data_IF_071012748703
#
_entry.id   IF_071012748703
#
_cell.length_a   1.000
_cell.length_b   1.000
_cell.length_c   1.000
_cell.angle_alpha   90.00
_cell.angle_beta   90.00
_cell.angle_gamma   90.00
#
_symmetry.space_group_name_H-M   'P 1'
#
loop_
_entity.id
_entity.type
_entity.pdbx_description
1 polymer ?
#
# COMPACT_ATOMS: atom_id res chain seq x y z
N UNK A 1 29.83 -1.27 -53.70
CA UNK A 1 29.24 -0.12 -53.22
C UNK A 1 28.91 -0.75 -51.77
N UNK A 2 29.99 -0.32 -50.93
CA UNK A 2 30.16 0.81 -49.76
C UNK A 2 28.91 1.24 -49.27
N UNK A 3 29.15 0.85 -47.88
CA UNK A 3 29.96 0.74 -46.84
C UNK A 3 28.92 0.67 -45.52
N UNK A 4 30.15 -0.15 -44.72
CA UNK A 4 29.73 -0.74 -43.52
C UNK A 4 29.91 0.48 -42.31
N UNK A 5 29.89 0.55 -40.93
CA UNK A 5 30.28 1.34 -40.07
C UNK A 5 30.06 2.69 -39.63
N UNK A 6 29.51 3.20 -39.09
CA UNK A 6 30.15 4.05 -37.57
C UNK A 6 29.79 3.24 -36.26
N UNK A 7 30.83 3.59 -35.49
CA UNK A 7 30.57 3.52 -34.00
C UNK A 7 30.34 4.29 -33.26
N UNK A 8 30.27 3.87 -32.05
CA UNK A 8 30.29 4.79 -30.98
C UNK A 8 31.32 5.73 -30.54
N UNK A 9 31.56 6.53 -30.25
CA UNK A 9 32.03 8.22 -29.35
C UNK A 9 33.49 8.15 -29.45
N UNK A 10 33.91 9.66 -29.73
CA UNK A 10 35.53 9.68 -29.34
C UNK A 10 35.42 10.61 -28.04
N UNK A 11 36.68 10.78 -27.35
CA UNK A 11 37.35 9.90 -26.12
C UNK A 11 37.84 11.68 -24.86
N UNK A 12 37.62 11.03 -23.43
CA UNK A 12 38.89 11.72 -22.78
C UNK A 12 38.67 13.32 -22.65
N UNK A 13 38.70 13.34 -21.41
CA UNK A 13 39.33 14.11 -19.85
C UNK A 13 39.19 15.64 -19.87
N UNK A 14 38.90 16.30 -18.39
CA UNK A 14 39.88 16.94 -17.57
C UNK A 14 39.34 16.91 -16.35
N UNK A 15 39.67 16.58 -15.37
CA UNK A 15 39.90 17.47 -13.67
C UNK A 15 40.18 18.72 -13.81
N UNK A 16 39.48 19.35 -13.14
CA UNK A 16 40.04 20.44 -12.33
C UNK A 16 39.32 20.87 -10.70
N UNK A 17 40.11 20.94 -9.61
CA UNK A 17 39.50 21.14 -8.29
C UNK A 17 40.01 22.50 -8.30
N UNK A 18 38.54 23.26 -7.53
CA UNK A 18 39.24 24.06 -6.86
C UNK A 18 37.76 24.32 -5.74
N UNK A 19 38.59 24.65 -4.44
CA UNK A 19 38.42 24.94 -3.31
C UNK A 19 37.84 25.73 -2.87
N UNK A 20 36.53 25.89 -1.90
CA UNK A 20 36.13 26.91 -0.50
C UNK A 20 36.45 26.84 0.41
N UNK A 21 37.68 27.61 1.12
CA UNK A 21 37.24 27.25 2.75
C UNK A 21 36.79 28.29 3.63
N UNK A 22 36.49 28.06 4.72
CA UNK A 22 35.66 28.70 5.68
C UNK A 22 35.22 30.36 5.79
N UNK A 23 34.26 30.31 6.72
CA UNK A 23 33.84 31.54 7.52
C UNK A 23 33.11 30.99 8.84
N UNK A 24 33.39 30.89 9.88
CA UNK A 24 32.99 31.26 11.58
C UNK A 24 30.82 30.96 11.48
N UNK A 25 30.70 30.14 12.46
CA UNK A 25 29.88 30.35 13.42
C UNK A 25 30.07 31.24 14.63
N UNK A 26 29.09 31.54 15.47
CA UNK A 26 27.94 32.02 15.97
C UNK A 26 27.14 32.37 16.53
N UNK A 27 26.02 32.77 16.71
CA UNK A 27 25.33 33.93 18.02
C UNK A 27 23.97 33.40 18.23
N UNK A 28 24.18 33.16 19.19
CA UNK A 28 22.87 32.96 19.96
C UNK A 28 22.25 34.18 20.69
N UNK A 29 20.79 33.71 20.02
CA UNK A 29 19.93 35.18 21.16
C UNK A 29 18.98 33.84 21.71
N UNK A 30 18.82 33.73 23.11
CA UNK A 30 18.07 33.14 23.97
C UNK A 30 17.17 34.70 24.48
N UNK A 31 15.81 34.54 23.70
CA UNK A 31 14.66 35.37 24.69
C UNK A 31 13.59 34.51 25.34
N UNK A 32 13.84 34.06 26.36
CA UNK A 32 12.45 34.02 27.51
C UNK A 32 11.52 34.75 27.24
N UNK A 33 9.99 34.40 26.65
CA UNK A 33 9.13 35.34 26.57
C UNK A 33 8.18 34.50 27.18
N UNK A 34 8.10 34.61 28.90
CA UNK A 34 6.76 34.24 29.72
C UNK A 34 5.86 34.96 29.07
N UNK A 35 4.62 33.98 28.55
CA UNK A 35 3.59 34.46 28.67
C UNK A 35 2.53 33.85 29.53
N UNK A 36 2.41 34.46 30.74
CA UNK A 36 1.16 34.12 31.52
C UNK A 36 -0.49 34.18 31.25
N UNK A 37 -0.51 32.60 31.25
CA UNK A 37 -2.10 32.26 31.30
C UNK A 37 -3.09 32.63 32.58
N UNK A 38 -3.58 33.14 32.21
CA UNK A 38 -4.60 33.13 33.26
C UNK A 38 -5.51 31.85 33.40
N UNK A 39 -5.47 31.08 34.83
CA UNK A 39 -6.70 29.78 34.55
C UNK A 39 -7.83 30.65 35.28
N UNK A 40 -8.99 29.50 34.85
CA UNK A 40 -10.26 29.72 34.95
C UNK A 40 -10.40 28.33 35.16
N UNK A 41 -10.92 27.78 36.51
CA UNK A 41 -11.83 26.42 37.09
C UNK A 41 -11.71 25.13 36.32
N UNK A 42 -11.03 24.35 37.18
CA UNK A 42 -11.23 22.82 37.58
C UNK A 42 -10.85 22.69 38.87
N UNK A 43 -11.74 21.92 39.89
CA UNK A 43 -11.24 21.15 40.61
C UNK A 43 -10.12 20.45 41.42
N UNK A 44 -9.78 21.08 42.68
CA UNK A 44 -8.96 20.63 43.69
C UNK A 44 -9.00 18.79 43.96
N UNK A 45 -8.14 18.13 43.31
CA UNK A 45 -8.07 16.72 43.98
C UNK A 45 -6.86 16.71 44.64
N UNK A 46 -6.71 16.37 46.16
CA UNK A 46 -5.58 16.51 46.59
C UNK A 46 -5.00 15.37 46.71
N UNK A 47 -4.07 14.40 46.41
CA UNK A 47 -3.51 13.07 46.71
C UNK A 47 -2.02 13.51 46.80
N UNK A 48 -1.98 13.22 48.27
CA UNK A 48 -0.89 13.26 49.27
C UNK A 48 0.36 12.23 48.23
N UNK A 49 1.50 12.43 47.67
CA UNK A 49 2.34 11.90 47.50
C UNK A 49 3.14 11.38 49.22
N UNK A 50 3.55 9.76 48.88
CA UNK A 50 4.30 9.29 49.88
C UNK A 50 5.24 8.47 49.12
N UNK A 51 6.65 9.05 49.32
CA UNK A 51 7.74 8.10 48.86
C UNK A 51 7.70 6.94 48.98
N UNK A 52 7.28 6.34 48.14
CA UNK A 52 8.28 4.99 47.71
C UNK A 52 8.87 4.10 46.67
N UNK A 53 10.19 3.45 47.40
CA UNK A 53 11.06 3.47 46.17
C UNK A 53 10.94 3.08 45.00
N UNK A 54 11.91 3.24 44.31
CA UNK A 54 11.78 2.67 42.52
C UNK A 54 12.50 1.12 43.06
N UNK A 55 11.61 0.10 42.51
CA UNK A 55 11.91 -1.11 41.69
C UNK A 55 11.26 -1.01 40.54
N UNK A 56 12.45 -1.21 39.68
CA UNK A 56 12.17 -1.48 38.07
C UNK A 56 11.84 -2.92 37.77
N UNK A 57 10.19 -2.51 37.58
CA UNK A 57 9.64 -3.79 36.76
C UNK A 57 8.87 -2.80 35.89
N UNK A 58 9.82 -3.46 34.52
CA UNK A 58 8.63 -3.10 33.16
C UNK A 58 7.95 -4.50 33.30
N UNK A 59 6.12 -3.20 33.72
CA UNK A 59 5.17 -3.63 32.86
C UNK A 59 5.03 -4.17 31.51
N UNK A 60 5.07 -4.96 31.03
CA UNK A 60 4.69 -5.19 29.36
C UNK A 60 2.84 -4.15 29.21
N UNK A 61 3.40 -4.02 27.63
CA UNK A 61 2.11 -2.49 27.57
C UNK A 61 1.06 -4.24 26.98
N UNK A 62 -0.11 -3.60 27.35
CA UNK A 62 -1.45 -4.50 27.47
C UNK A 62 -1.51 -5.54 26.24
N UNK A 63 -1.14 -5.48 25.39
CA UNK A 63 -1.16 -6.15 24.15
C UNK A 63 -0.52 -7.00 22.91
N UNK A 64 0.76 -7.39 24.34
CA UNK A 64 1.66 -8.48 23.73
C UNK A 64 0.82 -10.14 23.85
N UNK A 65 -0.59 -10.09 25.14
CA UNK A 65 -0.13 -11.03 25.94
C UNK A 65 -1.41 -12.08 25.46
N UNK A 66 -0.77 -13.56 24.72
CA UNK A 66 -1.77 -14.59 24.55
C UNK A 66 -2.57 -14.55 23.09
N UNK A 67 -2.92 -13.66 21.97
CA UNK A 67 -3.57 -13.88 20.84
C UNK A 67 -2.59 -13.94 19.74
N UNK A 68 -1.60 -13.46 19.81
CA UNK A 68 -0.62 -13.17 18.59
C UNK A 68 0.44 -14.41 18.75
N UNK A 69 0.85 -15.10 19.62
CA UNK A 69 2.00 -15.69 19.50
C UNK A 69 1.23 -17.18 19.22
N UNK A 70 -0.03 -17.94 19.73
CA UNK A 70 -0.42 -19.14 19.67
C UNK A 70 -1.18 -18.99 18.06
N UNK A 71 -1.16 -18.10 18.07
CA UNK A 71 -2.27 -17.70 16.26
C UNK A 71 -1.04 -17.78 15.72
N UNK A 72 -0.03 -16.73 16.00
CA UNK A 72 0.98 -16.61 14.67
C UNK A 72 2.02 -17.69 14.54
N UNK A 73 1.68 -19.22 15.38
CA UNK A 73 2.45 -20.26 15.20
C UNK A 73 1.92 -21.24 14.42
N UNK A 74 0.76 -21.15 14.71
CA UNK A 74 -0.60 -21.94 13.34
C UNK A 74 -0.80 -21.71 12.51
N UNK A 75 -0.61 -20.31 12.53
CA UNK A 75 -0.23 -19.64 10.44
C UNK A 75 1.28 -19.66 10.07
N UNK A 76 2.26 -19.76 10.95
CA UNK A 76 3.90 -20.15 10.50
C UNK A 76 3.67 -21.67 9.92
N UNK A 77 3.14 -22.46 10.93
CA UNK A 77 3.05 -24.21 10.60
C UNK A 77 2.46 -24.49 9.05
N UNK A 78 1.41 -23.64 8.71
CA UNK A 78 0.82 -23.94 7.42
C UNK A 78 1.42 -23.39 6.41
N UNK A 79 1.76 -21.71 6.68
CA UNK A 79 2.69 -21.02 5.30
C UNK A 79 4.17 -22.46 5.12
N UNK A 80 4.74 -22.38 6.10
CA UNK A 80 5.87 -23.29 5.71
C UNK A 80 5.52 -24.71 5.32
N UNK A 81 4.76 -25.40 5.60
CA UNK A 81 4.54 -26.28 4.38
C UNK A 81 3.87 -25.86 3.13
N UNK A 82 3.33 -24.61 2.88
CA UNK A 82 2.61 -24.00 1.52
C UNK A 82 3.92 -23.38 0.70
N UNK A 83 4.99 -22.98 0.90
CA UNK A 83 5.94 -22.61 0.27
C UNK A 83 6.29 -22.93 -0.91
N UNK A 84 6.20 -24.62 -1.31
CA UNK A 84 6.28 -24.89 -2.86
C UNK A 84 4.68 -24.58 -3.02
N UNK A 85 3.31 -24.35 -2.60
CA UNK A 85 2.21 -24.25 -3.34
C UNK A 85 1.92 -22.91 -3.71
N UNK A 86 2.68 -21.97 -3.78
CA UNK A 86 2.35 -20.43 -3.92
C UNK A 86 1.74 -20.48 -5.36
N UNK A 87 0.93 -19.61 -5.59
CA UNK A 87 0.07 -19.33 -7.25
C UNK A 87 0.88 -18.24 -7.72
N UNK A 88 2.04 -18.80 -8.51
CA UNK A 88 3.11 -17.33 -8.90
C UNK A 88 2.65 -17.10 -10.57
N UNK A 89 1.96 -18.27 -11.33
CA UNK A 89 0.88 -17.65 -12.36
C UNK A 89 0.01 -18.12 -13.03
N UNK A 90 -1.07 -17.99 -13.50
CA UNK A 90 -2.34 -19.05 -14.02
C UNK A 90 -1.88 -19.19 -15.68
N UNK A 91 -3.03 -19.84 -16.06
CA UNK A 91 -3.15 -19.91 -17.69
C UNK A 91 -4.70 -20.25 -17.99
N UNK A 92 -5.45 -19.63 -17.31
CA UNK A 92 -6.79 -19.92 -17.75
C UNK A 92 -7.27 -19.90 -19.01
N UNK A 93 -6.55 -19.11 -19.74
CA UNK A 93 -7.63 -18.86 -21.54
C UNK A 93 -6.88 -20.54 -22.31
N UNK A 94 -6.22 -21.44 -21.58
CA UNK A 94 -5.72 -22.59 -21.98
C UNK A 94 -7.08 -23.35 -21.47
N UNK A 95 -7.65 -23.29 -20.31
CA UNK A 95 -8.21 -24.36 -19.94
C UNK A 95 -9.92 -24.28 -19.92
N UNK A 96 -10.11 -22.66 -19.95
CA UNK A 96 -11.44 -22.08 -19.65
C UNK A 96 -12.06 -21.35 -21.06
N UNK A 97 -12.62 -21.96 -21.71
CA UNK A 97 -13.11 -21.85 -23.23
C UNK A 97 -13.42 -19.78 -23.54
N UNK A 98 -14.42 -19.55 -22.30
CA UNK A 98 -14.56 -18.33 -22.57
C UNK A 98 -13.82 -17.52 -22.34
N UNK A 99 -12.60 -17.59 -21.79
CA UNK A 99 -10.96 -16.61 -21.25
C UNK A 99 -10.42 -16.60 -23.01
N UNK A 100 -10.65 -15.48 -23.87
CA UNK A 100 -9.77 -14.85 -24.84
C UNK A 100 -8.21 -14.84 -24.63
N UNK A 101 -7.90 -13.77 -23.47
CA UNK A 101 -6.85 -13.06 -23.51
C UNK A 101 -6.17 -13.06 -22.24
N UNK A 102 -5.02 -12.91 -21.81
CA UNK A 102 -4.19 -12.90 -20.18
C UNK A 102 -3.53 -11.69 -20.65
N UNK A 103 -3.59 -11.38 -19.20
CA UNK A 103 -2.18 -9.79 -19.14
C UNK A 103 -1.66 -10.10 -18.11
N UNK A 104 -0.50 -10.03 -17.96
CA UNK A 104 -0.31 -10.39 -16.47
C UNK A 104 0.16 -8.97 -16.03
N UNK A 105 0.05 -8.62 -15.17
CA UNK A 105 0.28 -7.44 -14.28
C UNK A 105 1.42 -8.12 -13.03
N UNK A 106 2.10 -7.13 -12.43
CA UNK A 106 3.29 -7.04 -11.10
C UNK A 106 2.27 -8.40 -10.03
N UNK A 107 1.43 -8.24 -10.15
CA UNK A 107 0.38 -8.93 -8.76
C UNK A 107 -1.17 -10.01 -9.30
N UNK A 108 -1.00 -9.66 -10.52
CA UNK A 108 -2.54 -9.68 -11.04
C UNK A 108 -2.65 -10.60 -11.90
N UNK A 109 -2.76 -11.85 -12.69
CA UNK A 109 -3.11 -12.09 -14.04
C UNK A 109 -4.22 -11.69 -14.36
N UNK A 110 -4.62 -10.84 -15.29
CA UNK A 110 -6.49 -10.49 -16.06
C UNK A 110 -6.77 -11.34 -16.87
N UNK A 111 -7.87 -11.96 -17.59
CA UNK A 111 -8.12 -12.56 -18.47
C UNK A 111 -9.40 -11.85 -19.13
N UNK A 112 -10.04 -11.63 -20.38
CA UNK A 112 -10.67 -11.03 -20.84
C UNK A 112 -11.89 -12.40 -21.22
N UNK A 113 -12.65 -11.96 -21.35
CA UNK A 113 -13.99 -12.51 -21.26
C UNK A 113 -15.37 -11.95 -21.69
N UNK A 114 -14.75 -11.24 -22.87
CA UNK A 114 -15.93 -10.70 -23.58
C UNK A 114 -16.75 -9.76 -23.27
N UNK A 115 -17.87 -9.39 -22.36
CA UNK A 115 -18.72 -8.74 -21.11
C UNK A 115 -17.89 -8.41 -19.74
N UNK A 116 -16.86 -9.22 -19.10
CA UNK A 116 -16.34 -9.30 -18.32
C UNK A 116 -14.63 -9.66 -17.96
N UNK A 117 -14.22 -9.32 -17.23
CA UNK A 117 -12.68 -9.29 -16.36
C UNK A 117 -12.57 -10.43 -15.84
N UNK A 118 -11.77 -11.27 -15.70
CA UNK A 118 -11.79 -12.00 -14.81
C UNK A 118 -9.91 -12.35 -13.98
N UNK A 119 -10.02 -11.35 -12.85
CA UNK A 119 -9.03 -10.81 -12.50
C UNK A 119 -8.77 -11.99 -11.25
N UNK A 120 -7.20 -12.71 -11.16
CA UNK A 120 -6.66 -13.80 -10.45
C UNK A 120 -5.79 -12.94 -9.73
N UNK A 121 -5.67 -12.54 -8.36
CA UNK A 121 -5.18 -12.12 -7.41
C UNK A 121 -3.90 -13.35 -7.19
N UNK A 122 -2.29 -13.17 -7.32
CA UNK A 122 -1.51 -14.36 -7.40
C UNK A 122 -0.74 -14.22 -6.03
N UNK A 123 0.28 -14.90 -5.64
CA UNK A 123 0.93 -14.93 -4.63
C UNK A 123 2.58 -14.29 -5.24
N UNK A 124 2.61 -13.45 -6.14
CA UNK A 124 3.98 -13.15 -6.27
C UNK A 124 3.59 -11.27 -5.33
N UNK A 125 5.04 -11.56 -5.02
CA UNK A 125 5.58 -10.11 -4.46
C UNK A 125 6.41 -9.03 -5.13
N UNK A 126 5.98 -8.01 -5.40
CA UNK A 126 6.97 -7.16 -6.17
C UNK A 126 7.36 -6.07 -5.28
N UNK A 127 9.03 -5.59 -5.34
CA UNK A 127 8.86 -4.07 -5.67
C UNK A 127 10.75 -4.32 -6.54
N UNK A 128 10.85 -2.61 -6.38
CA UNK A 128 12.20 -2.42 -7.46
C UNK A 128 11.42 -2.79 -8.68
N UNK A 129 10.26 -2.45 -9.29
CA UNK A 129 9.80 -3.18 -10.24
C UNK A 129 10.12 -4.31 -10.91
N UNK A 130 10.76 -5.32 -9.66
CA UNK A 130 10.91 -6.59 -10.09
C UNK A 130 10.10 -7.42 -9.10
N UNK A 131 9.56 -8.80 -9.62
CA UNK A 131 9.10 -10.42 -8.39
C UNK A 131 10.39 -10.65 -8.03
N UNK A 132 9.63 -10.68 -6.39
CA UNK A 132 11.26 -10.59 -5.72
C UNK A 132 10.64 -11.86 -5.00
N UNK A 133 9.86 -12.89 -4.85
CA UNK A 133 9.24 -13.98 -3.75
C UNK A 133 7.80 -13.88 -4.69
N UNK A 134 7.67 -15.41 -3.93
CA UNK A 134 6.09 -15.79 -3.89
C UNK A 134 5.97 -15.95 -2.45
N UNK A 135 4.55 -15.37 -1.68
CA UNK A 135 4.15 -15.25 -0.54
C UNK A 135 2.59 -15.85 -0.57
N UNK A 136 3.07 -17.12 0.26
CA UNK A 136 1.83 -18.06 0.27
C UNK A 136 0.83 -17.14 0.70
N UNK A 137 -0.34 -17.55 0.57
CA UNK A 137 -1.77 -17.25 0.63
C UNK A 137 -2.27 -15.53 0.37
N UNK A 138 -0.68 -14.98 -0.43
CA UNK A 138 -0.73 -13.54 -0.59
C UNK A 138 -2.03 -13.00 -0.91
N UNK A 139 -2.70 -13.69 -2.58
CA UNK A 139 -3.70 -13.41 -3.32
C UNK A 139 -4.48 -13.67 -2.76
N UNK A 140 -4.83 -14.47 -1.84
CA UNK A 140 -6.02 -14.92 -1.05
C UNK A 140 -6.51 -13.72 -0.66
N UNK A 141 -5.32 -12.98 0.26
CA UNK A 141 -5.41 -12.16 1.70
C UNK A 141 -5.87 -10.60 0.41
N UNK A 142 -5.49 -10.52 -0.51
CA UNK A 142 -5.44 -9.23 -0.61
C UNK A 142 -6.96 -9.60 -1.25
N UNK A 143 -7.32 -10.50 -2.67
CA UNK A 143 -8.62 -10.57 -2.47
C UNK A 143 -9.66 -10.32 -1.77
N UNK A 144 -9.75 -11.27 -0.75
CA UNK A 144 -10.82 -11.18 0.20
C UNK A 144 -10.92 -10.17 1.01
N UNK A 145 -9.41 -9.39 1.04
CA UNK A 145 -9.63 -8.14 1.93
C UNK A 145 -10.08 -7.33 1.34
N UNK A 146 -10.20 -6.88 0.10
CA UNK A 146 -10.84 -5.93 -1.16
C UNK A 146 -11.76 -5.92 -1.36
N UNK A 147 -12.49 -7.67 -1.30
CA UNK A 147 -13.98 -8.08 -1.16
C UNK A 147 -14.84 -7.41 0.02
N UNK A 148 -14.39 -7.43 1.31
CA UNK A 148 -14.31 -7.03 2.18
C UNK A 148 -14.85 -5.84 2.40
N UNK A 149 -13.68 -4.88 1.88
CA UNK A 149 -14.02 -3.29 1.70
C UNK A 149 -15.00 -2.82 0.47
N UNK A 150 -15.19 -3.52 -1.05
CA UNK A 150 -15.87 -3.39 -1.72
C UNK A 150 -17.30 -3.60 -0.88
N UNK A 151 -17.55 -4.78 -0.21
CA UNK A 151 -19.01 -4.20 0.64
C UNK A 151 -19.48 -3.35 1.19
N UNK A 152 -18.21 -3.11 2.52
CA UNK A 152 -18.54 -1.86 3.02
C UNK A 152 -18.96 -0.96 2.81
N UNK A 153 -18.24 -0.36 1.32
CA UNK A 153 -17.94 1.27 1.04
C UNK A 153 -19.33 0.84 -0.42
N UNK A 154 -19.76 0.42 -0.55
CA UNK A 154 -20.73 0.13 -1.68
C UNK A 154 -22.27 1.59 -1.34
N UNK A 155 -22.19 2.01 -0.21
CA UNK A 155 -22.92 2.96 0.13
C UNK A 155 -22.08 4.01 0.09
N UNK A 156 -20.87 4.27 -0.53
CA UNK A 156 -20.12 5.63 -0.56
C UNK A 156 -20.08 5.69 -2.50
N UNK A 157 -19.56 4.53 -3.02
CA UNK A 157 -19.66 4.67 -4.33
C UNK A 157 -19.74 3.00 -4.48
N UNK A 158 -20.51 2.69 -5.91
CA UNK A 158 -20.76 1.31 -6.98
C UNK A 158 -19.44 0.71 -7.18
N UNK A 159 -18.79 -0.84 -7.16
CA UNK A 159 -18.11 -1.18 -7.58
C UNK A 159 -17.89 -1.97 -8.75
N UNK A 160 -17.38 -2.60 -9.35
CA UNK A 160 -17.19 -3.18 -10.51
C UNK A 160 -17.49 -5.00 -10.19
N UNK A 161 -17.50 -5.40 -8.88
CA UNK A 161 -17.43 -6.27 -8.84
C UNK A 161 -18.63 -7.25 -9.21
N UNK A 162 -18.44 -8.42 -9.98
CA UNK A 162 -19.69 -9.22 -9.94
C UNK A 162 -19.73 -10.41 -9.47
N UNK A 163 -19.08 -11.28 -9.37
CA UNK A 163 -18.88 -12.20 -8.65
C UNK A 163 -17.49 -12.54 -7.47
N UNK A 164 -17.26 -13.22 -6.82
CA UNK A 164 -16.11 -14.13 -6.48
C UNK A 164 -16.12 -15.67 -6.35
N UNK A 165 -15.69 -16.60 -7.57
CA UNK A 165 -15.90 -17.72 -7.70
C UNK A 165 -14.79 -18.17 -7.24
N UNK A 166 -13.81 -17.90 -6.31
CA UNK A 166 -12.88 -18.50 -5.90
C UNK A 166 -12.46 -17.62 -4.70
N UNK A 167 -11.22 -18.12 -4.21
CA UNK A 167 -10.75 -17.23 -2.85
C UNK A 167 -10.01 -16.16 -3.39
N UNK A 168 -9.04 -16.25 -4.89
CA UNK A 168 -8.00 -15.65 -5.14
C UNK A 168 -9.19 -14.66 -6.18
N UNK A 169 -10.05 -14.69 -7.17
CA UNK A 169 -10.98 -14.61 -8.35
C UNK A 169 -12.18 -13.39 -8.09
N UNK A 170 -11.99 -12.24 -8.39
CA UNK A 170 -12.57 -11.51 -8.88
C UNK A 170 -13.02 -11.35 -10.19
N UNK A 171 -14.41 -11.68 -10.56
CA UNK A 171 -15.22 -11.17 -11.61
C UNK A 171 -16.13 -10.00 -11.60
N UNK A 172 -15.30 -9.23 -12.91
CA UNK A 172 -15.63 -7.87 -13.08
C UNK A 172 -16.05 -7.45 -14.04
N UNK A 173 -16.91 -6.11 -14.11
CA UNK A 173 -17.21 -5.44 -15.02
C UNK A 173 -16.15 -4.67 -15.82
N UNK A 174 -16.48 -5.20 -16.76
CA UNK A 174 -15.49 -3.97 -18.16
C UNK A 174 -15.84 -2.52 -18.03
N UNK A 175 -15.35 -1.43 -17.71
CA UNK A 175 -15.33 -0.09 -17.71
C UNK A 175 -13.63 0.31 -18.14
N UNK A 176 -14.08 1.58 -18.84
CA UNK A 176 -13.21 2.87 -19.33
C UNK A 176 -12.32 3.08 -18.29
N UNK A 177 -11.31 2.51 -18.02
CA UNK A 177 -10.41 3.17 -16.56
C UNK A 177 -9.88 4.21 -17.43
N UNK A 178 -10.05 5.46 -15.70
CA UNK A 178 -9.43 6.30 -16.01
C UNK A 178 -7.48 6.63 -15.95
N UNK A 179 -7.24 7.00 -16.79
CA UNK A 179 -5.59 6.99 -16.58
C UNK A 179 -4.98 7.89 -15.23
N UNK A 180 -5.49 7.78 -13.98
CA UNK A 180 -5.23 8.67 -12.72
C UNK A 180 -5.40 7.61 -11.58
N UNK A 181 -4.39 7.73 -10.97
CA UNK A 181 -4.41 6.76 -9.65
C UNK A 181 -4.75 7.65 -8.58
N UNK A 182 -5.75 7.68 -7.96
CA UNK A 182 -6.24 8.93 -6.40
C UNK A 182 -5.31 8.01 -5.26
N UNK A 183 -4.16 8.71 -5.18
CA UNK A 183 -3.65 8.75 -3.43
C UNK A 183 -3.87 9.40 -2.77
N UNK A 184 -4.45 9.02 -1.83
CA UNK A 184 -5.06 9.96 -0.67
C UNK A 184 -3.83 9.53 0.33
N UNK A 185 -3.85 10.59 1.43
CA UNK A 185 -2.69 10.76 1.92
C UNK A 185 -3.65 11.45 3.47
N UNK A 186 -3.22 10.74 4.94
CA UNK A 186 -3.30 11.24 6.28
C UNK A 186 -1.95 11.69 7.03
N UNK A 187 -0.79 11.42 6.49
CA UNK A 187 0.14 11.35 7.13
C UNK A 187 1.28 11.62 6.29
N UNK A 188 2.09 12.56 6.75
CA UNK A 188 3.76 12.83 6.18
C UNK A 188 4.52 11.55 6.44
N UNK A 189 4.17 10.96 5.49
CA UNK A 189 5.30 9.89 5.70
C UNK A 189 5.89 9.50 4.20
N UNK A 190 6.59 8.07 4.31
CA UNK A 190 6.89 7.36 3.54
C UNK A 190 8.43 7.40 2.81
N UNK A 191 8.70 6.64 1.80
CA UNK A 191 10.59 6.94 1.67
C UNK A 191 10.94 7.10 0.00
N UNK A 192 9.47 6.79 -0.78
CA UNK A 192 9.83 6.71 -2.51
C UNK A 192 10.33 8.31 -2.58
N UNK A 193 10.19 8.21 -3.42
CA UNK A 193 10.36 9.69 -4.62
C UNK A 193 9.05 10.48 -4.69
N UNK A 194 7.97 9.69 -4.55
CA UNK A 194 6.46 10.15 -4.91
C UNK A 194 5.57 9.97 -3.34
N UNK A 195 6.95 9.55 -2.09
CA UNK A 195 6.01 9.82 -0.98
C UNK A 195 6.16 11.40 -0.84
N UNK A 196 4.93 11.96 0.28
CA UNK A 196 4.75 12.88 0.76
C UNK A 196 5.85 13.56 1.83
N UNK A 197 6.27 12.66 2.56
CA UNK A 197 8.07 13.33 3.35
C UNK A 197 8.73 13.19 2.11
N UNK A 198 8.81 12.57 1.77
CA UNK A 198 10.60 13.01 0.63
C UNK A 198 10.72 14.41 -0.04
N UNK A 199 9.54 14.36 -0.70
CA UNK A 199 8.87 15.46 -1.37
C UNK A 199 9.02 16.99 -0.77
N UNK A 200 8.04 16.76 1.12
CA UNK A 200 8.24 18.26 1.58
C UNK A 200 9.97 18.33 2.40
N UNK A 201 10.86 17.36 2.60
CA UNK A 201 11.98 17.37 2.38
C UNK A 201 13.00 17.41 1.89
N UNK A 202 12.71 17.31 1.16
CA UNK A 202 13.55 18.13 0.02
C UNK A 202 12.90 20.11 -0.47
N UNK A 203 11.81 20.36 0.18
CA UNK A 203 11.44 21.99 0.08
C UNK A 203 10.63 22.00 -0.51
N UNK A 204 9.95 21.32 -1.08
CA UNK A 204 8.61 21.51 -1.96
C UNK A 204 7.22 21.36 -0.81
N UNK A 205 6.94 22.67 -1.05
CA UNK A 205 5.42 23.09 -0.54
C UNK A 205 3.77 23.07 -1.18
N UNK A 206 4.51 23.21 -2.48
CA UNK A 206 3.60 22.91 -3.35
C UNK A 206 3.12 21.42 -3.85
N UNK A 207 2.24 20.70 -3.23
CA UNK A 207 2.80 19.11 -3.67
C UNK A 207 1.27 18.88 -4.57
N UNK A 208 1.13 18.35 -5.70
CA UNK A 208 -0.44 18.16 -6.55
C UNK A 208 -1.53 19.40 -6.59
N UNK A 209 -0.88 20.34 -6.05
CA UNK A 209 -2.02 21.18 -5.81
C UNK A 209 -2.08 21.66 -4.80
N UNK A 210 -1.51 20.94 -3.37
CA UNK A 210 -1.43 21.60 -2.10
C UNK A 210 -1.02 22.07 -1.27
N UNK A 211 -1.40 23.22 -1.13
CA UNK A 211 -0.36 23.80 -0.33
C UNK A 211 0.07 23.57 1.25
N UNK A 212 1.27 22.77 1.38
CA UNK A 212 1.63 22.74 2.64
C UNK A 212 2.27 23.63 3.84
N UNK A 213 2.20 23.53 4.85
CA UNK A 213 2.44 24.47 5.80
C UNK A 213 4.30 23.78 6.30
N UNK A 214 4.39 25.09 6.51
CA UNK A 214 5.97 24.67 7.02
C UNK A 214 5.95 24.14 8.36
N UNK A 215 7.11 23.72 8.76
CA UNK A 215 7.46 23.35 10.16
C UNK A 215 7.26 21.42 10.07
N UNK A 216 6.24 20.80 9.00
CA UNK A 216 5.76 19.71 9.20
C UNK A 216 6.98 18.34 9.38
N UNK A 217 6.53 18.25 10.41
CA UNK A 217 7.85 16.38 10.48
C UNK A 217 7.26 15.06 9.85
N UNK A 218 8.22 14.35 9.69
CA UNK A 218 8.26 12.96 9.12
C UNK A 218 6.96 11.72 10.32
N UNK A 219 6.25 11.53 9.67
CA UNK A 219 4.85 10.47 10.27
C UNK A 219 3.58 11.46 11.38
N UNK A 220 3.84 12.87 11.14
CA UNK A 220 3.28 13.92 11.90
C UNK A 220 1.34 13.30 10.52
N UNK A 221 0.32 13.77 11.55
CA UNK A 221 -1.04 13.50 10.77
C UNK A 221 -0.91 14.81 10.47
N UNK A 222 -1.49 14.75 9.23
CA UNK A 222 -2.14 15.92 8.60
C UNK A 222 -3.69 16.76 8.75
N UNK A 223 -3.87 18.17 8.84
CA UNK A 223 -4.80 18.70 9.59
C UNK A 223 -6.01 17.83 8.52
N UNK A 224 -6.13 17.80 7.11
CA UNK A 224 -6.97 17.48 6.45
C UNK A 224 -6.35 16.23 5.53
N UNK A 225 -7.21 15.41 5.13
CA UNK A 225 -6.47 14.23 4.15
C UNK A 225 -6.25 14.77 3.00
N UNK A 226 -5.19 14.86 2.56
CA UNK A 226 -5.35 15.02 0.75
C UNK A 226 -5.03 14.39 -0.76
N UNK A 227 -5.27 14.62 -1.78
CA UNK A 227 -5.03 13.76 -2.84
C UNK A 227 -3.50 14.19 -3.25
N UNK A 228 -3.03 13.24 -3.50
CA UNK A 228 -1.35 13.59 -4.62
C UNK A 228 -1.75 12.26 -5.87
N UNK A 229 -3.06 12.87 -6.62
CA UNK A 229 -2.91 11.89 -7.95
C UNK A 229 -1.77 11.86 -8.60
N UNK A 230 -1.19 10.85 -9.13
CA UNK A 230 -0.54 10.41 -10.27
C UNK A 230 -0.70 9.92 -11.74
N UNK A 231 -0.15 10.12 -12.79
CA UNK A 231 -0.50 9.70 -13.94
C UNK A 231 0.28 8.13 -14.26
N UNK A 232 -0.31 7.24 -14.72
CA UNK A 232 0.45 5.90 -15.51
C UNK A 232 1.09 5.77 -16.32
N UNK A 233 2.15 6.17 -15.90
CA UNK A 233 3.22 6.38 -17.16
C UNK A 233 3.77 4.64 -17.18
N UNK A 234 4.67 4.22 -18.47
CA UNK A 234 4.90 3.06 -18.93
C UNK A 234 5.91 2.79 -18.00
N UNK A 235 6.72 3.87 -17.09
CA UNK A 235 8.48 3.40 -16.29
C UNK A 235 8.03 3.81 -15.13
N UNK A 236 7.10 4.89 -15.13
CA UNK A 236 7.05 5.05 -13.60
C UNK A 236 5.92 6.07 -12.86
N UNK A 237 5.15 5.89 -12.15
CA UNK A 237 3.99 6.65 -11.03
C UNK A 237 4.50 8.32 -11.77
N UNK A 238 3.85 9.52 -12.21
CA UNK A 238 4.39 10.51 -12.44
C UNK A 238 2.99 11.10 -11.42
N UNK A 239 3.68 12.33 -10.10
CA UNK A 239 2.40 13.44 -9.56
C UNK A 239 1.99 14.04 -10.42
N UNK A 240 0.67 14.68 -10.58
CA UNK A 240 -0.05 15.45 -11.62
C UNK A 240 -0.86 16.46 -10.55
N UNK A 241 -1.03 17.50 -10.84
CA UNK A 241 -2.02 18.24 -10.53
C UNK A 241 -3.52 18.29 -11.13
N UNK A 242 -4.60 18.39 -10.04
CA UNK A 242 -5.75 18.50 -10.85
C UNK A 242 -6.46 19.08 -12.62
N UNK A 243 -5.64 20.53 -12.56
CA UNK A 243 -5.43 21.06 -13.48
C UNK A 243 -5.00 20.28 -14.79
N UNK A 244 -3.93 19.94 -14.68
CA UNK A 244 -2.95 18.90 -15.75
C UNK A 244 -3.58 17.96 -15.95
N UNK A 245 -4.21 17.36 -15.43
CA UNK A 245 -5.69 16.07 -15.28
C UNK A 245 -6.21 16.62 -16.58
N UNK A 246 -7.23 17.77 -16.44
CA UNK A 246 -8.67 18.48 -17.50
C UNK A 246 -7.43 18.52 -18.71
N UNK A 247 -6.20 19.43 -18.17
CA UNK A 247 -5.43 19.79 -19.61
C UNK A 247 -5.06 18.62 -20.34
N UNK A 248 -4.59 17.76 -19.83
CA UNK A 248 -4.37 16.47 -20.91
C UNK A 248 -5.26 15.70 -21.29
N UNK A 249 -6.85 16.24 -20.61
CA UNK A 249 -7.78 15.13 -21.26
C UNK A 249 -7.96 13.74 -20.46
N UNK A 250 -7.56 13.95 -19.50
CA UNK A 250 -6.95 11.97 -18.96
C UNK A 250 -8.60 12.10 -18.30
N UNK A 251 -9.39 13.24 -17.77
CA UNK A 251 -10.84 13.37 -17.06
C UNK A 251 -11.28 14.07 -17.40
N UNK A 252 -12.31 14.18 -17.76
CA UNK A 252 -13.27 15.61 -17.76
C UNK A 252 -13.68 15.91 -16.08
N UNK A 253 -13.48 17.71 -16.13
CA UNK A 253 -13.60 18.08 -14.86
C UNK A 253 -14.31 17.19 -14.09
N UNK A 254 -15.99 17.36 -14.68
CA UNK A 254 -17.21 16.83 -13.30
C UNK A 254 -16.36 15.06 -13.32
N UNK A 255 -16.03 14.87 -13.77
CA UNK A 255 -15.43 12.53 -13.86
C UNK A 255 -14.20 13.19 -12.75
N UNK A 256 -13.63 13.89 -12.72
CA UNK A 256 -12.29 14.31 -11.54
C UNK A 256 -12.93 14.86 -10.14
N UNK A 257 -13.60 15.29 -10.38
CA UNK A 257 -14.28 16.28 -9.33
C UNK A 257 -15.54 15.47 -8.29
N UNK A 258 -16.00 14.00 -9.16
CA UNK A 258 -16.77 13.05 -8.38
C UNK A 258 -15.91 12.04 -7.99
N UNK A 259 -14.86 11.65 -8.91
CA UNK A 259 -13.93 10.58 -8.45
C UNK A 259 -12.81 11.04 -7.24
N UNK A 260 -12.85 12.33 -7.05
CA UNK A 260 -11.95 12.93 -6.03
C UNK A 260 -12.79 12.97 -4.85
N UNK A 261 -14.09 13.28 -5.12
CA UNK A 261 -14.92 13.22 -3.71
C UNK A 261 -15.08 11.77 -3.01
N UNK A 262 -15.15 11.13 -4.24
CA UNK A 262 -15.87 9.51 -3.21
C UNK A 262 -14.20 8.95 -2.84
N UNK A 263 -12.65 9.37 -3.86
CA UNK A 263 -11.81 8.98 -3.21
C UNK A 263 -11.15 9.08 -1.68
N UNK A 264 -11.61 10.42 -1.39
CA UNK A 264 -11.37 11.33 -0.20
C UNK A 264 -12.75 10.87 1.19
N UNK A 265 -13.93 10.24 0.88
CA UNK A 265 -14.82 9.64 1.62
C UNK A 265 -14.42 8.04 1.88
N UNK A 266 -14.02 7.66 0.50
CA UNK A 266 -13.42 6.24 0.63
C UNK A 266 -12.85 6.35 2.04
N UNK A 267 -11.62 7.31 2.03
CA UNK A 267 -10.24 6.97 2.74
C UNK A 267 -10.54 7.37 3.91
N UNK A 268 -11.65 8.47 4.21
CA UNK A 268 -12.02 8.78 5.56
C UNK A 268 -12.77 7.93 6.46
N UNK A 269 -13.94 6.88 5.59
CA UNK A 269 -14.24 5.69 6.20
C UNK A 269 -13.40 4.64 6.38
N UNK A 270 -12.48 4.41 5.67
CA UNK A 270 -11.40 3.48 5.83
C UNK A 270 -10.71 3.57 7.32
N UNK A 271 -10.47 5.18 7.09
CA UNK A 271 -9.59 5.67 8.51
C UNK A 271 -10.05 5.50 9.89
N UNK A 272 -11.61 5.20 9.64
CA UNK A 272 -11.96 5.52 10.82
C UNK A 272 -12.19 3.92 11.14
N UNK A 273 -12.62 2.74 10.03
CA UNK A 273 -12.83 1.34 10.71
C UNK A 273 -11.90 0.95 11.05
N UNK A 274 -10.34 1.30 10.05
CA UNK A 274 -9.09 0.47 10.68
C UNK A 274 -8.87 1.00 12.37
N UNK A 275 -9.03 2.21 12.54
CA UNK A 275 -8.73 3.03 14.12
C UNK A 275 -9.60 2.47 15.08
N UNK A 276 -10.41 1.83 14.91
CA UNK A 276 -11.81 0.90 15.20
C UNK A 276 -11.37 -0.26 16.04
N UNK A 277 -10.45 -1.25 14.69
CA UNK A 277 -9.98 -2.42 14.16
C UNK A 277 -8.29 -2.21 15.14
N UNK A 278 -8.39 -0.86 15.65
CA UNK A 278 -6.27 -1.08 16.31
C UNK A 278 -5.63 -0.48 15.43
N UNK A 279 -5.76 -0.36 13.66
CA UNK A 279 -5.40 0.32 13.02
C UNK A 279 -5.38 1.75 12.78
N UNK A 280 -3.89 2.41 12.02
CA UNK A 280 -4.45 3.61 11.22
C UNK A 280 -4.06 3.37 9.66
N UNK A 281 -4.96 3.84 8.66
CA UNK A 281 -4.73 3.98 7.28
C UNK A 281 -4.11 5.52 7.26
N UNK A 282 -2.65 5.02 6.61
CA UNK A 282 -2.03 6.07 6.60
C UNK A 282 -1.86 6.88 5.75
N UNK A 283 -2.07 6.41 4.39
CA UNK A 283 -1.97 6.42 2.64
C UNK A 283 -2.62 5.14 1.54
N UNK A 284 -3.36 5.32 1.07
CA UNK A 284 -3.56 4.57 0.14
C UNK A 284 -4.09 4.72 -1.64
N UNK A 285 -4.20 4.47 -2.19
CA UNK A 285 -4.45 4.37 -3.97
C UNK A 285 -5.66 4.09 -4.16
N UNK A 286 -6.54 4.86 -5.19
CA UNK A 286 -7.65 4.48 -5.50
C UNK A 286 -7.51 4.11 -7.14
N UNK A 287 -8.08 3.34 -7.98
CA UNK A 287 -8.88 3.60 -9.17
C UNK A 287 -10.25 3.68 -9.90
N UNK A 288 -10.34 4.51 -10.48
CA UNK A 288 -11.64 4.56 -10.94
C UNK A 288 -12.18 4.21 -12.63
N UNK A 289 -13.11 3.34 -13.01
CA UNK A 289 -13.41 3.18 -14.30
C UNK A 289 -15.00 3.89 -14.66
N UNK A 290 -15.17 4.28 -16.08
CA UNK A 290 -16.41 4.79 -16.13
C UNK A 290 -17.51 3.78 -17.03
N UNK A 291 -18.33 3.14 -16.36
CA UNK A 291 -19.41 2.04 -17.40
C UNK A 291 -19.94 3.12 -18.19
N UNK A 292 -20.29 1.98 -18.75
CA UNK A 292 -20.87 1.95 -20.39
C UNK A 292 -22.44 3.28 -19.79
N UNK A 293 -23.02 3.05 -19.21
CA UNK A 293 -24.07 3.87 -18.47
C UNK A 293 -23.29 5.11 -17.84
N UNK A 294 -22.50 5.49 -18.16
CA UNK A 294 -21.67 6.76 -17.73
C UNK A 294 -21.58 6.83 -15.80
N UNK A 295 -21.45 5.80 -15.42
CA UNK A 295 -21.71 5.68 -13.87
C UNK A 295 -20.02 5.41 -13.40
N UNK A 296 -19.23 5.85 -12.53
CA UNK A 296 -18.05 5.77 -12.08
C UNK A 296 -18.38 5.00 -11.18
N UNK A 297 -17.45 3.04 -11.67
CA UNK A 297 -17.17 2.83 -10.84
C UNK A 297 -15.94 2.50 -10.14
N UNK A 298 -15.78 2.06 -8.45
CA UNK A 298 -14.45 1.71 -8.10
C UNK A 298 -13.91 0.52 -8.52
N UNK A 299 -12.77 0.17 -8.81
CA UNK A 299 -11.96 -0.70 -9.35
C UNK A 299 -11.14 -1.01 -8.90
N UNK A 300 -9.96 -2.09 -9.52
CA UNK A 300 -8.77 -2.85 -8.57
C UNK A 300 -8.74 -3.14 -7.68
N UNK A 301 -7.83 -3.21 -6.63
CA UNK A 301 -7.80 -2.82 -5.30
C UNK A 301 -8.20 -2.21 -3.96
N UNK A 302 -8.47 -2.71 -2.83
CA UNK A 302 -8.84 -1.35 -1.63
C UNK A 302 -8.28 -1.68 -0.36
N UNK A 303 -7.92 -0.67 -0.14
CA UNK A 303 -7.18 -0.94 1.36
C UNK A 303 -6.65 -2.11 1.81
N UNK A 304 -5.74 -2.77 0.49
CA UNK A 304 -5.41 -4.05 1.00
C UNK A 304 -3.64 -3.27 1.63
N UNK A 305 -3.05 -4.29 2.12
CA UNK A 305 -1.62 -4.15 2.34
C UNK A 305 -0.50 -3.99 1.10
N UNK A 306 -1.09 -4.09 0.01
CA UNK A 306 -0.42 -4.04 -1.29
C UNK A 306 -0.33 -1.93 -1.69
N UNK A 307 -1.74 -2.02 -1.96
CA UNK A 307 -2.51 -1.25 -2.05
C UNK A 307 -2.53 0.63 -0.79
N UNK A 308 -1.87 0.28 0.55
CA UNK A 308 -2.10 1.37 1.54
C UNK A 308 -1.26 0.79 2.57
N UNK A 309 -0.99 1.67 3.26
CA UNK A 309 0.17 1.89 4.58
C UNK A 309 -0.88 1.61 5.78
N UNK A 310 -0.46 0.64 6.45
CA UNK A 310 -1.50 0.35 7.65
C UNK A 310 -0.23 0.64 8.98
N UNK A 311 -0.55 1.21 10.24
CA UNK A 311 0.37 1.23 11.25
C UNK A 311 -0.46 0.69 12.56
N UNK A 312 0.20 -0.08 13.63
CA UNK A 312 -0.31 -0.18 14.79
C UNK A 312 -0.76 1.11 15.35
N UNK A 313 -1.76 1.45 15.41
CA UNK A 313 -2.32 2.54 16.50
C UNK A 313 -1.93 2.78 17.65
N UNK A 314 -1.95 2.04 18.73
CA UNK A 314 -1.45 2.14 20.14
C UNK A 314 -0.20 2.12 20.27
N UNK A 315 0.50 2.03 19.03
CA UNK A 315 2.15 2.17 19.01
C UNK A 315 2.51 4.04 19.10
N UNK A 316 1.26 4.01 18.21
CA UNK A 316 1.51 5.48 17.48
C UNK A 316 2.35 6.33 17.97
N UNK A 317 1.94 6.74 19.19
CA UNK A 317 2.14 8.17 19.71
C UNK A 317 3.30 8.10 20.68
N UNK A 318 3.43 7.02 21.30
CA UNK A 318 4.49 6.32 21.93
C UNK A 318 6.27 6.67 20.70
N UNK A 319 5.61 5.75 20.29
CA UNK A 319 6.66 5.78 19.42
C UNK A 319 7.19 6.97 18.45
N UNK A 320 6.07 7.91 17.97
CA UNK A 320 6.61 9.39 17.69
C UNK A 320 7.13 10.21 18.68
N UNK A 321 6.91 10.15 20.40
CA UNK A 321 7.18 11.12 21.16
C UNK A 321 9.00 10.18 21.62
N UNK A 322 9.26 9.58 21.43
CA UNK A 322 10.52 9.20 21.49
C UNK A 322 11.48 8.84 20.19
N UNK A 323 10.88 9.23 19.27
CA UNK A 323 11.53 9.73 17.61
C UNK A 323 11.96 8.61 16.78
N UNK A 324 10.94 7.37 16.94
CA UNK A 324 11.14 6.65 16.39
C UNK A 324 10.01 6.07 15.21
N UNK A 325 10.26 5.54 14.45
CA UNK A 325 9.66 4.99 13.26
C UNK A 325 7.96 4.47 13.72
N UNK A 326 6.99 4.80 13.01
CA UNK A 326 5.61 4.11 13.39
C UNK A 326 5.94 2.31 13.30
N UNK A 327 5.26 1.64 13.88
CA UNK A 327 5.06 0.07 13.61
C UNK A 327 4.13 0.07 12.80
N UNK A 328 4.83 -0.73 11.33
CA UNK A 328 4.19 -1.16 10.43
C UNK A 328 4.70 -2.46 10.01
N UNK A 329 3.17 -2.88 9.53
CA UNK A 329 3.30 -4.66 9.50
C UNK A 329 3.42 -4.65 7.47
N UNK A 330 3.56 -3.50 6.92
CA UNK A 330 4.21 -3.86 5.50
C UNK A 330 5.78 -4.91 5.09
N UNK A 331 5.58 -4.30 4.11
CA UNK A 331 6.92 -5.39 2.97
C UNK A 331 8.15 -4.50 3.39
N UNK A 332 8.17 -3.22 4.08
CA UNK A 332 9.70 -2.48 4.01
C UNK A 332 10.82 -3.19 4.52
N UNK A 333 10.20 -4.66 5.27
CA UNK A 333 11.24 -5.06 5.74
C UNK A 333 11.85 -5.82 5.22
N UNK A 334 11.05 -7.03 3.99
CA UNK A 334 11.75 -7.22 2.51
C UNK A 334 12.25 -6.70 1.80
N UNK A 335 11.97 -5.08 1.31
CA UNK A 335 12.63 -4.02 0.78
C UNK A 335 13.96 -4.26 1.51
N UNK A 336 14.43 -4.11 2.54
CA UNK A 336 15.52 -3.40 3.03
C UNK A 336 16.33 -4.44 3.36
N UNK A 337 15.82 -6.05 3.51
CA UNK A 337 16.81 -7.14 3.44
C UNK A 337 17.62 -7.09 2.26
N UNK A 338 16.36 -6.61 0.85
CA UNK A 338 17.23 -6.98 -0.84
C UNK A 338 18.22 -5.97 -0.91
N UNK A 339 18.07 -4.55 -0.03
CA UNK A 339 19.05 -3.97 -0.21
C UNK A 339 20.29 -3.84 -0.15
N UNK A 340 19.93 -4.55 1.19
CA UNK A 340 21.37 -5.09 1.91
C UNK A 340 22.09 -6.50 1.45
N UNK A 341 21.42 -6.73 0.51
CA UNK A 341 22.45 -8.34 0.00
C UNK A 341 22.53 -7.81 -1.46
N UNK A 342 21.95 -6.89 -2.40
CA UNK A 342 22.13 -7.05 -3.44
C UNK A 342 22.13 -5.32 -4.12
N UNK A 343 22.57 -4.65 -4.97
CA UNK A 343 21.90 -4.12 -5.56
C UNK A 343 20.12 -4.24 -6.40
N UNK A 344 19.00 -4.31 -6.13
CA UNK A 344 17.94 -4.58 -6.47
C UNK A 344 17.61 -4.02 -7.88
N UNK A 345 18.35 -2.65 -8.32
CA UNK A 345 18.29 -2.03 -9.80
C UNK A 345 19.54 -2.58 -10.69
N UNK A 346 20.09 -3.33 -10.02
CA UNK A 346 21.27 -3.32 -11.50
C UNK A 346 21.23 -4.85 -11.90
N UNK A 347 21.74 -5.25 -10.45
CA UNK A 347 22.07 -6.61 -10.35
C UNK A 347 21.28 -7.24 -11.37
N UNK A 348 21.91 -8.30 -12.31
CA UNK A 348 20.89 -9.45 -13.14
C UNK A 348 19.87 -10.13 -12.50
N UNK A 349 20.35 -10.95 -11.67
CA UNK A 349 19.96 -11.89 -10.22
C UNK A 349 20.04 -11.66 -9.53
N UNK A 350 18.60 -11.50 -8.74
CA UNK A 350 18.60 -11.44 -6.96
C UNK A 350 18.29 -12.31 -6.08
N UNK A 351 19.50 -12.25 -5.07
CA UNK A 351 19.43 -13.82 -4.36
C UNK A 351 18.02 -13.94 -4.13
N UNK A 352 17.39 -15.37 -3.71
CA UNK A 352 16.12 -15.70 -3.08
C UNK A 352 15.95 -14.78 -1.92
N UNK A 353 14.40 -14.99 -1.39
CA UNK A 353 13.94 -14.44 -0.21
C UNK A 353 14.10 -15.39 0.95
N UNK A 354 15.10 -15.26 1.98
CA UNK A 354 15.13 -16.51 2.79
C UNK A 354 13.26 -16.96 2.92
N UNK A 355 13.28 -18.24 3.85
CA UNK A 355 12.37 -18.55 4.06
C UNK A 355 11.35 -18.20 5.18
N UNK A 356 12.49 -17.68 6.03
CA UNK A 356 11.97 -16.84 7.27
C UNK A 356 11.01 -16.01 7.02
N UNK A 357 11.93 -14.84 6.25
CA UNK A 357 11.76 -13.82 5.74
C UNK A 357 10.44 -13.76 5.02
N UNK A 358 10.28 -14.74 3.97
CA UNK A 358 8.69 -15.31 3.24
C UNK A 358 7.74 -15.65 4.24
N UNK A 359 8.14 -16.44 4.93
CA UNK A 359 6.89 -17.20 6.18
C UNK A 359 6.21 -15.76 6.84
N UNK A 360 7.34 -15.43 7.72
CA UNK A 360 7.00 -13.61 8.47
C UNK A 360 6.39 -12.80 7.59
N UNK A 361 6.47 -12.28 6.14
CA UNK A 361 5.73 -11.58 5.71
C UNK A 361 4.53 -11.96 5.34
N UNK A 362 4.12 -13.89 5.13
CA UNK A 362 2.57 -14.03 4.56
C UNK A 362 2.07 -14.07 5.78
N UNK A 363 2.67 -14.20 7.34
CA UNK A 363 1.59 -13.97 8.16
C UNK A 363 1.62 -12.78 8.88
N UNK A 364 2.66 -11.65 8.21
CA UNK A 364 1.72 -10.45 8.23
C UNK A 364 0.78 -9.96 7.62
N UNK A 365 0.57 -10.02 6.33
CA UNK A 365 -0.82 -10.33 5.18
C UNK A 365 -1.67 -11.15 5.68
N UNK A 366 -1.79 -12.29 6.49
CA UNK A 366 -2.62 -12.68 7.48
C UNK A 366 -3.10 -11.77 8.65
N UNK A 367 -2.49 -11.62 9.33
CA UNK A 367 -2.59 -10.90 10.72
C UNK A 367 -2.92 -9.15 10.14
N UNK A 368 -2.80 -9.29 9.21
CA UNK A 368 -3.65 -7.56 8.57
C UNK A 368 -5.25 -8.19 8.18
N UNK A 369 -4.92 -8.78 7.55
CA UNK A 369 -6.76 -9.45 7.27
C UNK A 369 -7.18 -9.97 8.33
N UNK A 370 -6.98 -10.48 9.41
CA UNK A 370 -7.83 -10.74 10.46
C UNK A 370 -7.95 -9.41 11.23
N UNK A 371 -6.99 -8.69 11.27
CA UNK A 371 -7.02 -7.28 12.08
C UNK A 371 -8.01 -6.41 11.44
N UNK A 372 -8.28 -5.93 9.83
CA UNK A 372 -8.96 -5.44 9.09
C UNK A 372 -10.08 -6.34 9.26
N UNK A 373 -10.82 -7.13 8.96
CA UNK A 373 -12.00 -7.63 8.97
C UNK A 373 -12.61 -8.17 10.36
N UNK A 374 -12.04 -8.15 11.08
CA UNK A 374 -12.16 -9.01 12.44
C UNK A 374 -12.50 -10.18 11.99
N UNK A 375 -12.52 -11.22 10.95
CA UNK A 375 -12.59 -12.54 10.83
C UNK A 375 -11.12 -13.22 10.46
N UNK A 376 -11.50 -14.36 11.39
CA UNK A 376 -10.29 -15.75 11.32
C UNK A 376 -9.71 -15.55 9.74
N UNK A 377 -8.79 -15.80 9.27
CA UNK A 377 -8.49 -16.56 7.17
C UNK A 377 -8.58 -17.94 7.96
N UNK A 378 -9.22 -18.09 6.83
CA UNK A 378 -9.05 -19.61 6.29
C UNK A 378 -7.77 -20.05 5.59
N UNK A 379 -7.22 -20.62 6.53
CA UNK A 379 -5.82 -21.23 5.75
C UNK A 379 -6.28 -23.10 5.13
N UNK A 380 -6.69 -22.97 3.73
CA UNK A 380 -7.25 -24.15 2.94
C UNK A 380 -6.36 -24.76 2.30
N UNK A 381 -5.72 -25.34 3.29
CA UNK A 381 -4.48 -26.93 2.70
C UNK A 381 -5.59 -27.75 1.84
N UNK A 382 -5.46 -27.37 0.55
CA UNK A 382 -6.57 -28.15 -0.71
C UNK A 382 -5.33 -29.85 -1.34
N UNK A 383 -5.62 -30.65 -0.95
CA UNK A 383 -5.05 -31.80 -2.04
C UNK A 383 -5.59 -31.66 -3.61
N UNK A 384 -6.34 -30.77 -4.35
CA UNK A 384 -6.49 -29.93 -5.74
C UNK A 384 -5.54 -29.04 -5.37
N UNK A 385 -4.59 -29.34 -6.86
CA UNK A 385 -3.64 -28.15 -7.45
C UNK A 385 -4.37 -27.06 -7.90
N UNK A 386 -4.02 -25.83 -6.82
CA UNK A 386 -4.79 -24.55 -7.14
C UNK A 386 -4.84 -24.16 -8.63
N UNK A 387 -4.73 -24.71 -9.60
CA UNK A 387 -4.88 -24.13 -10.86
C UNK A 387 -6.50 -24.49 -11.29
N UNK A 388 -6.61 -26.40 -11.29
CA UNK A 388 -7.75 -27.21 -11.25
C UNK A 388 -8.95 -26.58 -11.04
N UNK A 389 -8.57 -26.34 -9.04
CA UNK A 389 -9.28 -25.45 -8.69
C UNK A 389 -10.13 -24.13 -9.17
N UNK A 390 -9.32 -23.49 -9.37
CA UNK A 390 -9.84 -22.05 -10.19
C UNK A 390 -10.57 -22.18 -11.19
N UNK A 391 -9.93 -23.05 -12.28
CA UNK A 391 -10.31 -23.70 -13.28
C UNK A 391 -11.83 -23.39 -13.65
N UNK A 392 -12.29 -24.56 -12.65
CA UNK A 392 -13.61 -25.30 -12.58
C UNK A 392 -14.72 -23.87 -12.02
N UNK A 393 -13.92 -23.40 -11.30
CA UNK A 393 -14.29 -22.37 -10.17
C UNK A 393 -15.17 -21.23 -11.32
N UNK A 394 -13.84 -20.86 -12.05
CA UNK A 394 -14.48 -19.68 -13.24
C UNK A 394 -15.25 -19.66 -14.10
N UNK A 395 -14.90 -21.77 -14.33
CA UNK A 395 -15.37 -21.79 -15.71
C UNK A 395 -17.36 -22.31 -15.32
N UNK A 396 -17.60 -22.70 -14.36
CA UNK A 396 -19.00 -22.35 -13.78
C UNK A 396 -19.83 -21.27 -13.38
N UNK A 397 -18.63 -20.34 -12.99
CA UNK A 397 -19.12 -19.07 -12.80
C UNK A 397 -19.32 -18.32 -14.01
N UNK A 398 -18.64 -18.45 -15.05
CA UNK A 398 -18.97 -17.51 -16.51
C UNK A 398 -20.10 -18.08 -17.31
N UNK A 399 -20.33 -19.53 -16.82
CA UNK A 399 -21.14 -20.38 -17.36
C UNK A 399 -22.76 -19.84 -17.00
N UNK A 400 -22.71 -19.37 -15.77
CA UNK A 400 -23.98 -18.86 -15.06
C UNK A 400 -23.91 -17.42 -14.68
N UNK A 401 -23.14 -16.44 -15.75
CA UNK A 401 -23.62 -15.00 -16.28
C UNK A 401 -24.02 -15.04 -17.70
N UNK A 402 -24.14 -16.07 -18.40
CA UNK A 402 -24.33 -16.24 -19.95
C UNK A 402 -26.58 -16.47 -19.32
#
# INVERSE_FOLDING_TARGET
MIGSMVSLNPPNTLRTKIPLNNFLSPTAFTSTTRITFTSNNFRNLTIQASTMRKESEQRPSFGETLVNNTRKHQVLDVVTTSLSNCLSETNLHLTVPALKSKTRGKVRDIYDSEDYLVLVTTDRQSAFDRVLASIPFKGQVLNETSLWWFERTKHIVSNAVVSAPDKNVTIAKKCSVFPVEFVARGFVTGSTDTSLWTVYNKGIRNYCGNVLPDGMVKNQKLAKNILTPTTKAADHDVPVTPDEIIEKGLMTRADYEEASEKALRLFEYGQQVALEHGLILVDTKYEFGKANDGSILLIDEVHTPDSSRYWIANSYLERIQNGLEPENVDKEFLRLWFKSHCNPYEDEVLPDAPEDLVCELAWRYIFLYETITKSKFELQLTEEPIHDRISRNVASALASLK
#
